data_IF_738885486041
#
_entry.id   IF_738885486041
#
_cell.length_a   1.000
_cell.length_b   1.000
_cell.length_c   1.000
_cell.angle_alpha   90.00
_cell.angle_beta   90.00
_cell.angle_gamma   90.00
#
_symmetry.space_group_name_H-M   'P 1'
#
loop_
_entity.id
_entity.type
_entity.pdbx_description
1 polymer ?
#
# COMPACT_ATOMS: atom_id res chain seq x y z
N UNK A 1 2.85 -21.67 -4.30
CA UNK A 1 3.11 -20.63 -5.16
C UNK A 1 3.82 -19.66 -3.86
N UNK A 2 5.03 -19.34 -4.20
CA UNK A 2 5.83 -18.60 -3.26
C UNK A 2 5.84 -17.04 -3.08
N UNK A 3 4.92 -16.59 -4.02
CA UNK A 3 4.58 -15.21 -3.62
C UNK A 3 3.28 -15.06 -3.39
N UNK A 4 3.41 -14.68 -1.70
CA UNK A 4 2.36 -14.19 -1.10
C UNK A 4 1.84 -13.08 -0.70
N UNK A 5 2.36 -11.56 -0.67
CA UNK A 5 2.34 -10.45 -0.96
C UNK A 5 3.26 -9.69 -1.46
N UNK A 6 3.21 -8.03 -1.51
CA UNK A 6 3.89 -7.00 -1.71
C UNK A 6 3.96 -6.45 -0.92
N UNK A 7 5.27 -5.57 -1.23
CA UNK A 7 6.25 -4.75 -0.35
C UNK A 7 5.63 -3.12 -1.28
N UNK A 8 5.20 -2.07 -0.88
CA UNK A 8 5.07 -1.28 -2.05
C UNK A 8 6.43 -0.05 -1.58
N UNK A 9 6.83 1.06 -2.44
CA UNK A 9 8.05 1.57 -2.12
C UNK A 9 7.79 2.62 -1.11
N UNK A 10 9.02 2.81 0.16
CA UNK A 10 8.91 3.40 1.57
C UNK A 10 7.72 2.61 2.49
N UNK A 11 7.56 1.31 1.97
CA UNK A 11 7.23 0.08 3.08
C UNK A 11 8.08 0.55 4.57
N UNK A 12 8.23 0.83 5.74
CA UNK A 12 9.15 0.64 6.93
C UNK A 12 9.34 -0.83 6.89
N UNK A 13 10.39 -1.75 6.75
CA UNK A 13 10.65 -2.78 7.40
C UNK A 13 11.29 -2.91 8.57
N UNK A 14 11.29 -4.17 9.29
CA UNK A 14 12.22 -4.54 10.44
C UNK A 14 13.06 -5.79 9.21
N UNK A 15 14.44 -5.48 9.27
CA UNK A 15 15.04 -7.17 8.82
C UNK A 15 15.06 -7.97 10.02
N UNK A 16 14.95 -9.12 10.24
CA UNK A 16 15.19 -10.00 11.33
C UNK A 16 16.01 -11.50 10.49
N UNK A 17 16.62 -11.48 9.49
CA UNK A 17 17.71 -12.29 9.24
C UNK A 17 17.85 -12.09 8.05
N UNK A 18 18.64 -12.80 7.53
CA UNK A 18 19.73 -12.93 6.05
C UNK A 18 19.69 -14.58 5.57
N UNK A 19 19.55 -14.54 4.23
CA UNK A 19 19.93 -16.01 4.43
C UNK A 19 21.00 -16.20 4.03
N UNK A 20 21.81 -17.81 3.97
CA UNK A 20 22.94 -18.29 4.13
C UNK A 20 24.02 -17.17 2.74
N UNK A 21 23.25 -17.56 1.88
CA UNK A 21 23.90 -17.14 0.54
C UNK A 21 23.39 -15.58 0.63
N UNK A 22 23.47 -14.67 1.42
CA UNK A 22 22.87 -13.13 1.45
C UNK A 22 22.12 -12.79 0.18
N UNK A 23 20.97 -13.45 -0.52
CA UNK A 23 20.13 -12.71 -1.29
C UNK A 23 18.79 -12.55 -0.97
N UNK A 24 18.72 -13.09 -0.18
CA UNK A 24 17.37 -12.88 0.85
C UNK A 24 17.46 -12.31 2.16
N UNK A 25 16.37 -11.57 2.59
CA UNK A 25 16.22 -10.77 4.01
C UNK A 25 14.66 -11.57 4.60
N UNK A 26 14.51 -12.29 5.22
CA UNK A 26 13.14 -12.13 6.15
C UNK A 26 13.09 -10.61 7.17
N UNK A 27 11.86 -10.11 6.14
CA UNK A 27 11.27 -8.63 6.97
C UNK A 27 10.21 -8.83 7.69
N UNK A 28 9.75 -8.21 8.61
CA UNK A 28 8.30 -7.94 9.41
C UNK A 28 8.26 -6.14 8.73
N UNK A 29 7.11 -6.57 7.93
CA UNK A 29 6.17 -5.03 8.07
C UNK A 29 5.09 -4.85 8.64
N UNK A 30 4.92 -3.61 9.34
CA UNK A 30 3.34 -3.29 9.98
C UNK A 30 1.96 -4.69 9.50
N UNK A 31 1.86 -5.05 8.26
CA UNK A 31 0.85 -5.85 7.57
C UNK A 31 1.51 -7.59 7.25
N UNK A 32 2.51 -7.77 7.59
CA UNK A 32 3.30 -9.29 6.85
C UNK A 32 4.41 -9.43 7.19
N UNK A 33 5.23 -10.78 7.15
CA UNK A 33 6.65 -11.13 7.81
C UNK A 33 6.66 -12.10 6.44
N UNK A 34 7.76 -12.21 5.75
CA UNK A 34 8.07 -13.12 5.02
C UNK A 34 9.59 -12.61 4.23
N UNK A 35 10.28 -13.58 3.33
CA UNK A 35 11.28 -13.20 2.68
C UNK A 35 10.93 -12.64 1.58
N UNK A 36 11.78 -11.96 1.15
CA UNK A 36 12.29 -10.75 -0.08
C UNK A 36 13.85 -10.62 -0.33
N UNK A 37 13.59 -10.32 -1.35
CA UNK A 37 14.81 -10.20 -2.15
C UNK A 37 16.02 -8.96 -1.67
N UNK A 38 17.41 -9.30 -1.23
CA UNK A 38 17.96 -8.36 -0.67
C UNK A 38 17.94 -7.02 -1.62
N UNK A 39 17.93 -7.18 -2.82
CA UNK A 39 18.39 -5.99 -3.74
C UNK A 39 16.64 -5.44 -3.58
N UNK A 40 15.61 -6.18 -3.53
CA UNK A 40 14.25 -5.08 -3.77
C UNK A 40 14.64 -4.07 -1.96
N UNK A 41 15.30 -4.07 -1.58
CA UNK A 41 15.27 -3.14 0.01
C UNK A 41 16.28 -2.81 0.28
N UNK A 42 16.49 -1.04 1.01
CA UNK A 42 17.55 -0.34 1.31
C UNK A 42 17.80 -0.42 2.63
N UNK A 43 18.98 -0.56 3.36
CA UNK A 43 18.77 -0.99 4.83
C UNK A 43 19.51 0.33 5.46
N UNK A 44 19.10 0.73 6.41
CA UNK A 44 19.01 2.14 7.14
C UNK A 44 19.03 1.81 8.54
N UNK A 45 19.28 3.19 9.01
CA UNK A 45 19.33 3.14 10.83
C UNK A 45 17.80 3.11 10.70
N UNK A 46 17.40 2.84 12.18
CA UNK A 46 16.20 3.22 12.83
C UNK A 46 15.48 4.39 12.63
N UNK A 47 16.14 5.40 13.36
CA UNK A 47 15.78 7.04 13.64
C UNK A 47 15.34 7.03 12.05
N UNK A 48 16.47 7.00 10.96
CA UNK A 48 16.15 7.16 9.70
C UNK A 48 15.10 6.90 9.05
N UNK A 49 15.04 5.50 9.43
CA UNK A 49 13.65 5.28 8.21
C UNK A 49 12.39 5.86 9.07
N UNK A 50 12.36 5.68 10.53
CA UNK A 50 10.79 6.64 10.78
C UNK A 50 10.65 7.81 11.09
N UNK A 51 11.67 8.50 10.94
CA UNK A 51 12.04 10.47 10.27
C UNK A 51 10.86 9.97 9.15
N UNK A 52 11.94 9.37 8.20
CA UNK A 52 11.10 9.29 6.94
C UNK A 52 9.84 8.81 6.80
N UNK A 53 9.38 8.06 7.34
CA UNK A 53 7.70 7.24 7.39
C UNK A 53 7.15 7.97 7.93
N UNK A 54 7.01 9.01 8.71
CA UNK A 54 6.52 10.16 9.43
C UNK A 54 6.76 11.19 9.26
N UNK A 55 7.35 11.81 7.94
CA UNK A 55 7.65 13.63 7.87
C UNK A 55 6.63 13.58 6.72
N UNK A 56 6.24 15.11 7.65
CA UNK A 56 5.55 16.09 6.74
C UNK A 56 6.00 17.38 6.19
N UNK A 57 5.66 17.83 5.25
CA UNK A 57 4.72 17.44 4.30
C UNK A 57 4.55 16.07 3.75
N UNK A 58 3.36 16.00 3.15
CA UNK A 58 3.29 14.17 2.64
C UNK A 58 2.14 14.10 1.17
N UNK A 59 2.00 13.57 0.74
CA UNK A 59 1.14 12.93 0.05
C UNK A 59 0.58 11.52 0.22
N UNK A 60 -0.50 11.28 0.36
CA UNK A 60 -1.39 9.67 -0.29
C UNK A 60 -1.75 9.31 -1.28
N UNK A 61 -1.33 8.35 -2.00
CA UNK A 61 -1.83 7.92 -3.45
C UNK A 61 -3.12 7.28 -3.24
N UNK A 62 -4.45 7.97 -4.15
CA UNK A 62 -5.42 7.54 -3.90
C UNK A 62 -6.01 6.68 -5.26
N UNK A 63 -5.16 7.17 -6.18
CA UNK A 63 -4.82 6.42 -7.50
C UNK A 63 -4.29 4.70 -7.44
N UNK A 64 -5.39 3.98 -8.26
CA UNK A 64 -4.92 2.76 -8.10
C UNK A 64 -3.62 2.63 -8.13
N UNK A 65 -2.77 2.89 -9.19
CA UNK A 65 -1.58 2.22 -9.61
C UNK A 65 -0.77 4.11 -10.06
N UNK A 66 -0.56 4.84 -9.92
CA UNK A 66 -0.12 6.10 -10.21
C UNK A 66 1.56 5.77 -10.79
N UNK A 67 2.52 6.67 -11.74
CA UNK A 67 4.02 6.44 -11.22
C UNK A 67 4.38 7.75 -11.73
N UNK A 68 5.49 7.79 -10.97
CA UNK A 68 6.59 8.77 -11.53
C UNK A 68 6.86 9.11 -12.81
N UNK A 69 7.17 10.35 -12.90
CA UNK A 69 7.11 10.83 -14.15
C UNK A 69 8.69 10.03 -14.55
N UNK A 70 8.66 9.67 -15.90
CA UNK A 70 9.73 9.10 -16.83
C UNK A 70 10.81 10.16 -16.49
N UNK A 71 12.23 9.52 -15.53
CA UNK A 71 13.31 10.22 -15.59
C UNK A 71 14.91 9.32 -16.11
N UNK A 72 15.90 9.97 -16.75
CA UNK A 72 16.85 9.18 -17.14
C UNK A 72 18.09 9.39 -16.22
N UNK A 73 18.17 10.71 -15.17
CA UNK A 73 18.64 10.69 -14.39
C UNK A 73 18.85 10.31 -12.69
N UNK A 74 17.72 9.98 -12.43
CA UNK A 74 17.71 8.76 -11.57
C UNK A 74 16.64 8.14 -11.92
N UNK A 75 17.39 6.44 -12.71
CA UNK A 75 16.42 5.19 -13.31
C UNK A 75 15.65 4.33 -12.29
N UNK A 76 16.43 4.71 -10.96
CA UNK A 76 15.44 4.07 -10.22
C UNK A 76 13.85 4.12 -9.89
N UNK A 77 13.96 5.96 -10.04
CA UNK A 77 12.28 6.42 -9.45
C UNK A 77 11.94 6.52 -11.02
N UNK A 78 12.49 6.06 -12.10
CA UNK A 78 12.01 6.70 -13.25
C UNK A 78 10.56 5.64 -14.13
N UNK A 79 9.61 6.23 -13.87
CA UNK A 79 8.05 5.13 -14.25
C UNK A 79 7.99 4.52 -12.79
N UNK A 80 8.60 4.98 -11.68
CA UNK A 80 8.64 4.26 -10.63
C UNK A 80 6.77 3.74 -10.10
N UNK A 81 5.84 2.83 -10.21
CA UNK A 81 4.71 2.48 -9.57
C UNK A 81 4.38 2.84 -7.99
N UNK A 82 3.37 3.42 -8.09
CA UNK A 82 3.01 3.80 -6.38
C UNK A 82 1.72 3.26 -6.05
N UNK A 83 1.76 2.13 -5.22
CA UNK A 83 0.18 1.55 -4.77
C UNK A 83 -0.65 2.34 -4.31
N UNK A 84 -2.01 2.11 -4.12
CA UNK A 84 -2.95 3.06 -3.11
C UNK A 84 -2.74 2.91 -2.09
N UNK A 85 -2.95 4.24 -0.98
CA UNK A 85 -2.63 4.55 0.38
C UNK A 85 -1.33 4.53 0.46
N UNK A 86 -0.04 4.34 -0.88
CA UNK A 86 1.34 4.55 0.07
C UNK A 86 1.20 5.65 0.49
N UNK A 87 2.28 6.17 1.61
CA UNK A 87 2.23 7.75 2.35
C UNK A 87 3.40 8.14 1.67
N UNK A 88 4.10 8.78 1.20
CA UNK A 88 5.28 9.51 0.87
C UNK A 88 5.18 11.10 1.24
N UNK A 89 6.61 11.52 1.93
CA UNK A 89 7.02 12.68 2.11
C UNK A 89 7.10 13.13 0.93
N UNK A 90 7.12 14.74 1.01
CA UNK A 90 7.80 15.66 -0.36
C UNK A 90 8.95 16.06 0.12
N UNK A 91 9.89 16.16 -0.93
CA UNK A 91 10.83 16.46 -0.86
C UNK A 91 11.34 17.88 -0.87
N UNK A 92 12.19 18.72 0.13
CA UNK A 92 12.37 20.20 0.16
C UNK A 92 13.02 20.60 -1.18
N UNK A 93 12.32 21.06 -1.84
CA UNK A 93 13.11 21.90 -3.14
C UNK A 93 12.69 23.39 -3.37
N UNK A 94 13.85 24.17 -4.22
CA UNK A 94 13.52 24.86 -4.34
C UNK A 94 12.46 25.41 -5.44
N UNK A 95 11.98 26.44 -5.63
CA UNK A 95 10.35 26.10 -6.49
C UNK A 95 10.78 26.48 -7.57
N UNK A 96 11.64 26.95 -8.40
CA UNK A 96 12.18 27.03 -9.72
C UNK A 96 13.49 25.88 -10.15
N UNK A 97 13.97 25.49 -8.97
CA UNK A 97 15.57 24.09 -9.63
C UNK A 97 14.41 23.15 -9.79
N UNK A 98 15.00 22.47 -11.56
CA UNK A 98 14.88 21.26 -12.03
C UNK A 98 15.01 20.44 -10.92
N UNK A 99 14.20 19.59 -11.40
CA UNK A 99 14.39 18.14 -10.66
C UNK A 99 14.82 16.91 -11.48
N UNK A 100 15.88 16.07 -11.71
CA UNK A 100 16.01 15.14 -12.57
C UNK A 100 15.62 15.60 -13.74
N UNK A 101 16.43 16.83 -14.36
CA UNK A 101 16.42 17.25 -15.53
C UNK A 101 15.20 17.76 -16.00
N UNK A 102 14.07 17.59 -15.23
CA UNK A 102 13.08 18.50 -15.47
C UNK A 102 12.12 19.60 -14.99
N UNK A 103 11.68 20.61 -15.32
CA UNK A 103 10.81 21.57 -14.15
C UNK A 103 10.12 20.67 -13.27
N UNK A 104 9.47 21.09 -12.30
CA UNK A 104 8.39 20.27 -11.20
C UNK A 104 7.34 21.20 -11.16
N UNK A 105 6.94 21.88 -12.38
CA UNK A 105 5.68 23.18 -12.07
C UNK A 105 4.59 22.37 -11.79
N UNK A 106 4.33 21.15 -12.77
CA UNK A 106 3.33 20.52 -13.08
C UNK A 106 3.28 19.44 -12.14
N UNK A 107 4.04 19.40 -11.22
CA UNK A 107 4.40 17.79 -10.33
C UNK A 107 4.87 17.86 -9.31
N UNK A 108 4.49 17.37 -8.34
CA UNK A 108 4.94 17.31 -6.85
C UNK A 108 5.70 16.47 -6.71
N UNK A 109 7.14 17.25 -6.21
CA UNK A 109 8.38 16.90 -5.67
C UNK A 109 8.32 15.86 -4.22
N UNK A 110 8.26 14.18 -4.52
CA UNK A 110 8.31 13.52 -3.74
C UNK A 110 9.36 12.89 -3.30
N UNK A 111 9.86 12.43 -1.94
CA UNK A 111 11.09 12.16 -1.31
C UNK A 111 11.42 10.88 -1.50
N UNK A 112 12.00 10.10 -2.69
CA UNK A 112 11.48 8.29 -2.15
C UNK A 112 12.83 8.10 -1.24
N UNK A 113 12.69 6.70 -1.23
CA UNK A 113 13.56 5.66 -0.75
C UNK A 113 14.38 4.68 -1.82
N UNK A 114 16.14 5.28 -1.99
CA UNK A 114 16.33 4.59 -2.67
C UNK A 114 17.79 3.65 -2.48
N UNK A 115 17.87 2.27 -2.84
CA UNK A 115 18.96 1.70 -2.51
C UNK A 115 20.21 2.10 -3.41
N UNK A 116 21.05 2.50 -2.31
CA UNK A 116 22.73 2.20 -3.47
C UNK A 116 23.70 1.14 -3.44
N UNK A 117 24.63 1.37 -4.09
CA UNK A 117 25.12 0.17 -4.77
C UNK A 117 25.53 -0.97 -3.28
N UNK A 118 26.37 -0.30 -2.11
CA UNK A 118 26.58 -1.13 -0.92
C UNK A 118 25.02 -1.94 -0.31
N UNK A 119 23.39 -1.24 -0.73
CA UNK A 119 22.51 -1.70 -0.21
C UNK A 119 21.84 -0.71 1.26
N UNK A 120 22.78 0.47 1.23
CA UNK A 120 22.59 1.72 1.75
C UNK A 120 21.30 2.05 1.86
N UNK A 121 20.46 2.95 2.83
CA UNK A 121 19.22 3.94 2.20
C UNK A 121 19.63 5.17 1.89
N UNK A 122 19.18 5.82 0.54
CA UNK A 122 19.38 6.85 0.44
C UNK A 122 18.01 7.17 0.26
N UNK A 123 17.70 8.36 -0.15
CA UNK A 123 16.72 9.56 -0.93
C UNK A 123 17.15 10.07 -1.62
N UNK A 124 16.04 10.30 -2.68
CA UNK A 124 16.32 10.58 -3.92
C UNK A 124 14.74 11.74 -4.25
N UNK A 125 14.70 12.37 -4.84
CA UNK A 125 13.77 13.27 -5.39
C UNK A 125 13.06 12.30 -6.55
N UNK A 126 11.24 12.28 -6.77
CA UNK A 126 10.75 11.84 -7.77
C UNK A 126 9.64 13.30 -8.43
N UNK A 127 9.74 12.73 -9.66
CA UNK A 127 8.12 13.69 -10.22
C UNK A 127 7.40 12.79 -10.30
N UNK A 128 5.81 13.54 -9.31
CA UNK A 128 4.38 13.03 -9.48
C UNK A 128 3.66 14.02 -10.08
N UNK A 129 3.23 14.04 -11.27
CA UNK A 129 2.46 14.85 -12.32
C UNK A 129 1.22 14.76 -10.92
N UNK A 130 0.87 16.41 -10.96
CA UNK A 130 -0.16 16.71 -10.04
C UNK A 130 -1.53 16.44 -10.40
N UNK A 131 -1.60 15.89 -11.78
CA UNK A 131 -3.48 15.24 -12.56
C UNK A 131 -3.65 13.83 -11.75
N UNK A 132 -1.94 13.36 -11.56
CA UNK A 132 -2.12 11.78 -10.37
C UNK A 132 -3.07 12.31 -9.31
N UNK A 133 -3.38 10.91 -9.12
CA UNK A 133 -4.56 10.54 -7.96
C UNK A 133 -3.92 10.29 -6.90
N UNK A 134 -3.96 11.39 -6.34
CA UNK A 134 -3.05 12.32 -4.93
C UNK A 134 -3.74 12.72 -3.80
N UNK A 135 -3.75 12.56 -2.69
CA UNK A 135 -4.19 13.79 -1.60
C UNK A 135 -3.10 14.02 -0.65
N UNK A 136 -3.48 14.99 0.16
CA UNK A 136 -2.52 15.59 1.14
C UNK A 136 -2.64 15.18 2.50
N UNK A 137 -3.59 14.04 2.48
CA UNK A 137 -3.86 13.52 3.63
C UNK A 137 -4.77 12.12 3.38
N UNK A 138 -4.63 11.24 4.09
CA UNK A 138 -5.55 9.91 3.83
C UNK A 138 -7.06 10.78 3.69
N UNK A 139 -7.92 9.96 3.24
CA UNK A 139 -9.33 9.92 2.64
C UNK A 139 -10.13 10.02 3.90
N UNK A 140 -11.23 10.57 4.10
CA UNK A 140 -11.96 10.46 5.46
C UNK A 140 -13.24 8.90 4.70
N UNK A 141 -13.11 8.25 5.76
CA UNK A 141 -13.53 7.06 5.76
C UNK A 141 -14.98 6.94 5.74
N UNK A 142 -15.52 7.30 4.63
CA UNK A 142 -16.87 7.29 4.24
C UNK A 142 -17.46 6.52 3.02
N UNK A 143 -18.06 5.95 3.35
CA UNK A 143 -19.22 4.95 2.47
C UNK A 143 -18.93 4.94 0.61
N UNK A 144 -18.94 6.64 0.48
CA UNK A 144 -18.58 7.61 -1.06
C UNK A 144 -17.20 7.05 -1.16
N UNK A 145 -16.21 7.29 -0.12
CA UNK A 145 -14.74 7.16 -0.54
C UNK A 145 -14.60 5.60 -0.80
N UNK A 146 -15.18 4.87 -0.16
CA UNK A 146 -15.14 3.35 -0.04
C UNK A 146 -15.41 2.87 -1.85
N UNK A 147 -16.46 3.04 -2.23
CA UNK A 147 -16.55 3.29 -3.12
C UNK A 147 -15.98 3.67 -4.64
N UNK A 148 -16.04 4.81 -4.56
CA UNK A 148 -14.90 5.51 -5.28
C UNK A 148 -13.38 4.53 -5.75
N UNK A 149 -12.69 4.72 -4.25
CA UNK A 149 -11.35 4.17 -4.24
C UNK A 149 -11.81 2.54 -4.85
N UNK A 150 -12.78 1.34 -4.60
CA UNK A 150 -12.73 0.56 -4.98
C UNK A 150 -13.02 0.13 -6.33
N UNK A 151 -13.75 1.33 -6.95
CA UNK A 151 -13.86 1.16 -8.70
C UNK A 151 -12.67 1.67 -9.43
N UNK A 152 -11.85 2.08 -8.93
CA UNK A 152 -10.19 2.56 -9.43
C UNK A 152 -9.57 1.36 -9.97
N UNK A 153 -9.76 0.19 -9.02
CA UNK A 153 -9.53 -1.33 -9.70
C UNK A 153 -10.42 -2.12 -10.67
N UNK A 154 -11.53 -1.47 -10.76
CA UNK A 154 -12.16 -2.34 -12.22
C UNK A 154 -11.87 -2.98 -13.53
N UNK A 155 -12.37 -3.92 -13.87
CA UNK A 155 -11.23 -4.45 -15.10
C UNK A 155 -9.96 -4.79 -14.45
N UNK A 156 -9.29 -4.90 -13.42
CA UNK A 156 -7.61 -5.10 -13.03
C UNK A 156 -8.11 -6.88 -12.81
N UNK A 157 -7.09 -7.41 -13.08
CA UNK A 157 -6.59 -8.87 -13.26
C UNK A 157 -7.07 -9.18 -11.29
N UNK A 158 -7.45 -10.50 -11.44
CA UNK A 158 -6.91 -11.02 -9.71
C UNK A 158 -5.64 -11.74 -10.14
N UNK A 159 -4.41 -11.09 -8.80
CA UNK A 159 -3.60 -11.57 -8.91
C UNK A 159 -2.90 -12.14 -7.23
N UNK A 160 -3.02 -13.12 -7.36
CA UNK A 160 -2.58 -13.96 -5.84
C UNK A 160 -1.59 -13.58 -5.27
N UNK A 161 -1.32 -12.87 -3.88
CA UNK A 161 -0.12 -12.64 -4.02
C UNK A 161 0.44 -11.21 -4.46
N UNK A 162 -0.43 -10.25 -5.08
CA UNK A 162 -0.18 -9.01 -6.09
C UNK A 162 0.64 -9.50 -7.46
N UNK A 163 0.57 -10.96 -7.33
CA UNK A 163 1.18 -11.50 -8.68
C UNK A 163 0.67 -10.69 -9.93
N UNK A 164 1.40 -10.96 -10.75
CA UNK A 164 1.00 -9.84 -12.37
C UNK A 164 0.45 -8.46 -12.44
N UNK A 165 0.92 -7.74 -11.09
CA UNK A 165 0.54 -6.41 -10.44
C UNK A 165 -0.38 -6.27 -10.21
N UNK A 166 -1.57 -7.57 -9.85
CA UNK A 166 -2.97 -7.60 -9.64
C UNK A 166 -3.22 -7.58 -8.50
N UNK A 167 -4.47 -7.73 -7.64
CA UNK A 167 -4.57 -7.43 -6.30
C UNK A 167 -5.09 -9.20 -5.93
N UNK A 168 -4.82 -9.71 -4.96
CA UNK A 168 -6.29 -10.68 -4.45
C UNK A 168 -6.73 -10.09 -3.41
N UNK A 169 -8.48 -10.70 -3.08
CA UNK A 169 -9.20 -10.40 -2.07
C UNK A 169 -8.54 -9.36 -0.89
N UNK A 170 -8.04 -9.95 -0.25
CA UNK A 170 -7.44 -9.45 1.18
C UNK A 170 -6.41 -8.07 0.43
N UNK A 171 -5.67 -8.21 -0.53
CA UNK A 171 -5.04 -6.96 -1.23
C UNK A 171 -6.11 -5.83 -1.85
N UNK A 172 -6.89 -6.30 -2.11
CA UNK A 172 -7.52 -5.01 -2.73
C UNK A 172 -7.72 -4.15 -1.95
N UNK A 173 -9.23 -5.50 -0.87
CA UNK A 173 -9.97 -4.64 0.65
C UNK A 173 -8.49 -3.65 1.34
N UNK A 174 -7.40 -4.10 1.45
CA UNK A 174 -6.42 -3.45 2.34
C UNK A 174 -6.05 -2.22 1.82
N UNK A 175 -5.68 -2.25 0.53
CA UNK A 175 -5.47 -0.85 -0.49
C UNK A 175 -6.58 0.14 -0.49
N UNK A 176 -7.57 -0.36 -0.51
CA UNK A 176 -8.96 0.63 -0.30
C UNK A 176 -8.89 0.97 0.82
N UNK A 177 -8.86 0.42 2.03
CA UNK A 177 -9.01 1.06 3.37
C UNK A 177 -7.58 1.90 3.95
N UNK A 178 -6.47 1.38 3.04
CA UNK A 178 -5.39 2.15 3.57
C UNK A 178 -5.55 3.51 2.81
N UNK A 179 -6.04 3.71 1.94
CA UNK A 179 -5.97 5.08 1.20
C UNK A 179 -7.14 6.35 2.56
N UNK A 180 -7.78 5.47 3.24
CA UNK A 180 -8.43 6.26 4.70
C UNK A 180 -7.47 5.62 5.50
N UNK A 181 -6.25 5.54 5.82
CA UNK A 181 -5.28 5.20 6.89
C UNK A 181 -5.96 4.09 7.99
N UNK A 182 -6.49 3.58 7.59
CA UNK A 182 -6.65 2.07 7.82
C UNK A 182 -6.23 1.01 7.57
N UNK A 183 -5.16 0.02 8.32
CA UNK A 183 -4.23 -0.16 8.09
C UNK A 183 -4.86 -1.90 9.05
N UNK A 184 -5.44 -2.63 7.20
CA UNK A 184 -5.59 -3.99 7.61
C UNK A 184 -4.55 -5.04 7.90
N UNK A 185 -4.61 -6.13 8.53
CA UNK A 185 -3.68 -7.50 8.17
C UNK A 185 -3.43 -8.03 6.83
N UNK A 186 -2.33 -8.58 6.36
CA UNK A 186 -2.41 -8.93 4.61
C UNK A 186 -3.34 -9.63 4.56
N UNK A 187 -3.42 -11.25 5.65
CA UNK A 187 -4.15 -12.02 5.15
C UNK A 187 -5.54 -11.91 5.56
N UNK A 188 -6.71 -12.93 4.54
CA UNK A 188 -8.16 -12.79 5.52
C UNK A 188 -8.69 -13.41 6.25
N UNK A 189 -7.76 -14.56 6.61
CA UNK A 189 -8.02 -15.03 8.08
C UNK A 189 -7.52 -13.89 9.83
N UNK A 190 -6.88 -13.42 8.98
CA UNK A 190 -5.76 -12.46 10.35
C UNK A 190 -6.82 -11.27 10.22
N UNK A 191 -7.28 -10.83 9.00
CA UNK A 191 -8.23 -9.74 8.73
C UNK A 191 -9.76 -9.85 9.84
N UNK A 192 -10.17 -11.25 9.77
CA UNK A 192 -11.61 -11.55 10.15
C UNK A 192 -11.51 -12.12 12.03
N UNK A 193 -10.47 -12.05 11.83
CA UNK A 193 -10.14 -11.87 14.14
C UNK A 193 -9.34 -10.82 14.19
N UNK A 194 -9.64 -9.35 13.65
CA UNK A 194 -8.74 -8.46 13.86
C UNK A 194 -9.85 -7.69 15.07
N UNK A 195 -9.02 -7.45 16.45
CA UNK A 195 -9.58 -6.74 17.10
C UNK A 195 -9.87 -5.49 16.88
N UNK A 196 -9.26 -4.52 15.65
CA UNK A 196 -9.85 -3.21 15.53
C UNK A 196 -11.11 -3.38 14.83
N UNK A 197 -11.55 -4.41 14.66
CA UNK A 197 -12.92 -4.20 13.74
C UNK A 197 -13.82 -4.80 14.54
N UNK A 198 -15.48 -4.38 14.50
CA UNK A 198 -16.43 -4.82 15.01
C UNK A 198 -16.51 -6.02 14.04
N UNK A 199 -17.28 -6.74 15.06
CA UNK A 199 -17.19 -8.31 14.12
C UNK A 199 -18.65 -9.41 15.11
N UNK A 200 -19.29 -9.51 13.50
CA UNK A 200 -20.47 -10.03 14.03
C UNK A 200 -20.01 -11.87 13.54
N UNK A 201 -20.13 -12.92 13.93
CA UNK A 201 -19.53 -14.11 13.71
C UNK A 201 -21.20 -14.84 13.41
N UNK A 202 -21.32 -15.08 12.03
CA UNK A 202 -22.36 -15.93 11.43
C UNK A 202 -21.86 -18.02 11.71
N UNK A 203 -22.50 -18.33 12.99
CA UNK A 203 -21.97 -19.53 13.36
C UNK A 203 -22.95 -20.59 12.44
N UNK A 204 -23.06 -22.13 12.98
CA UNK A 204 -23.65 -23.55 12.02
C UNK A 204 -25.11 -23.45 12.82
N UNK A 205 -25.14 -22.72 14.49
CA UNK A 205 -26.84 -22.71 14.77
C UNK A 205 -27.98 -21.67 14.58
N UNK A 206 -27.49 -21.10 13.62
CA UNK A 206 -27.86 -19.71 13.09
C UNK A 206 -29.08 -20.44 12.14
N UNK A 207 -30.47 -19.92 11.95
CA UNK A 207 -31.39 -20.20 11.18
C UNK A 207 -31.32 -19.35 10.11
N UNK A 208 -32.32 -19.75 9.05
CA UNK A 208 -32.04 -19.29 7.55
C UNK A 208 -32.62 -17.61 7.62
N UNK A 209 -33.80 -17.23 8.81
CA UNK A 209 -34.16 -15.76 9.32
C UNK A 209 -33.15 -15.15 9.97
N UNK A 210 -32.68 -15.75 10.57
CA UNK A 210 -31.20 -15.08 11.71
C UNK A 210 -30.40 -14.22 10.99
N UNK A 211 -29.98 -15.18 9.65
CA UNK A 211 -28.97 -14.95 8.53
C UNK A 211 -29.32 -13.84 7.85
N UNK A 212 -30.51 -13.61 7.50
CA UNK A 212 -31.15 -12.79 6.76
C UNK A 212 -31.06 -12.00 7.09
N UNK A 213 -31.25 -11.71 8.44
CA UNK A 213 -31.56 -10.62 9.04
C UNK A 213 -30.18 -9.61 9.43
N UNK A 214 -29.32 -10.45 9.71
CA UNK A 214 -28.28 -9.60 9.44
C UNK A 214 -27.88 -8.91 8.19
N UNK A 215 -27.95 -9.83 6.93
CA UNK A 215 -27.49 -9.99 5.76
C UNK A 215 -28.28 -8.67 5.27
N UNK A 216 -29.45 -7.84 6.20
CA UNK A 216 -30.15 -6.99 5.37
C UNK A 216 -29.79 -5.85 6.09
N UNK A 217 -28.87 -6.18 7.15
CA UNK A 217 -28.20 -5.31 8.32
C UNK A 217 -26.88 -4.45 7.28
N UNK A 218 -26.57 -5.33 6.69
CA UNK A 218 -24.75 -4.87 5.79
C UNK A 218 -24.81 -3.44 5.64
N UNK A 219 -23.73 -3.04 5.13
CA UNK A 219 -23.89 -1.76 4.91
C UNK A 219 -22.76 -1.30 3.91
N UNK A 220 -22.37 -0.43 2.86
CA UNK A 220 -21.13 -0.15 2.30
C UNK A 220 -20.38 -0.08 3.15
N UNK A 221 -18.68 -1.13 2.55
CA UNK A 221 -18.09 -1.36 3.34
C UNK A 221 -17.87 -2.49 4.28
N UNK A 222 -18.82 -2.75 4.57
CA UNK A 222 -18.61 -3.98 5.40
C UNK A 222 -17.85 -5.26 5.22
N UNK A 223 -17.34 -5.87 5.75
CA UNK A 223 -16.46 -6.84 4.83
C UNK A 223 -16.42 -7.92 5.35
N UNK A 224 -17.30 -9.03 4.05
CA UNK A 224 -17.87 -10.28 4.58
C UNK A 224 -16.58 -11.69 4.37
N UNK A 225 -16.85 -12.17 5.53
CA UNK A 225 -15.61 -13.45 5.20
C UNK A 225 -16.10 -14.67 5.22
N UNK A 226 -15.55 -15.41 4.31
CA UNK A 226 -15.39 -16.84 3.94
C UNK A 226 -13.87 -17.89 4.51
N UNK A 227 -13.84 -19.21 4.54
CA UNK A 227 -12.85 -19.57 4.55
C UNK A 227 -12.02 -19.29 3.31
N UNK A 228 -10.74 -18.59 3.30
CA UNK A 228 -9.81 -18.52 1.88
C UNK A 228 -10.49 -16.66 1.36
N UNK A 229 -11.55 -16.47 2.09
CA UNK A 229 -11.77 -15.07 1.21
C UNK A 229 -12.02 -13.98 2.03
N UNK A 230 -12.23 -12.66 1.39
CA UNK A 230 -13.31 -11.93 1.88
C UNK A 230 -13.61 -11.01 0.85
N UNK A 231 -14.93 -10.27 1.08
CA UNK A 231 -15.86 -9.50 -0.05
C UNK A 231 -15.96 -8.10 0.81
N UNK A 232 -16.18 -7.09 -0.31
CA UNK A 232 -16.88 -6.11 0.28
C UNK A 232 -18.40 -5.65 -0.01
N UNK A 233 -18.83 -5.24 0.52
CA UNK A 233 -20.60 -4.73 0.68
C UNK A 233 -19.99 -3.46 -0.25
N UNK A 234 -20.97 -3.16 -1.44
CA UNK A 234 -21.02 -2.20 -2.64
C UNK A 234 -22.16 -1.38 -2.38
N UNK A 235 -23.20 -2.06 -1.87
CA UNK A 235 -24.50 -2.20 -2.31
C UNK A 235 -25.39 -3.03 -1.60
#
# INVERSE_FOLDING_TARGET
>A
RFQESALFPGDPLVVAHASADGKWRFVVSPRYAAWVEAEAIAEGDRATVLAHATRAPYRVVTGAKPRTVFTREEPRLSELQLDMGTRIPLAPAAPNAPVNGQHPYAAWILDLPVRDADGRLGFAPALMPRIADTAGDYLPLTRANLLRQAFKFLGERYGWGHSYNGRDCSGFVSEVYRSMGVLLPRNTSAQAVSPALNRIALDASMDHEQRLRLMKQLQVGDLLYIPGHVMMVIG
#
